data_IF_067654694687
#
_entry.id   IF_067654694687
#
_cell.length_a   1.000
_cell.length_b   1.000
_cell.length_c   1.000
_cell.angle_alpha   90.00
_cell.angle_beta   90.00
_cell.angle_gamma   90.00
#
_symmetry.space_group_name_H-M   'P 1'
#
loop_
_entity.id
_entity.type
_entity.pdbx_description
1 polymer ?
#
# COMPACT_ATOMS: atom_id res chain seq x y z
N UNK A 1 38.44 -15.14 38.28
CA UNK A 1 38.22 -15.61 36.97
C UNK A 1 37.03 -15.52 36.72
N UNK A 2 36.00 -16.51 37.58
CA UNK A 2 34.16 -16.72 37.50
C UNK A 2 33.78 -15.66 37.76
N UNK A 3 34.38 -14.44 38.00
CA UNK A 3 32.96 -13.42 38.25
C UNK A 3 32.84 -12.23 36.94
N UNK A 4 33.56 -12.51 35.83
CA UNK A 4 34.06 -11.74 34.86
C UNK A 4 32.97 -12.36 33.42
N UNK A 5 32.98 -13.80 33.84
CA UNK A 5 32.34 -14.83 32.65
C UNK A 5 31.06 -14.84 33.08
N UNK A 6 30.32 -14.31 33.92
CA UNK A 6 28.91 -13.84 34.30
C UNK A 6 28.17 -12.58 33.69
N UNK A 7 29.68 -11.73 33.84
CA UNK A 7 28.76 -10.15 33.24
C UNK A 7 29.07 -10.15 32.11
N UNK A 8 30.03 -10.89 31.43
CA UNK A 8 29.87 -10.92 29.77
C UNK A 8 28.82 -12.11 28.96
N UNK A 9 28.08 -13.06 29.95
CA UNK A 9 27.01 -13.74 29.70
C UNK A 9 25.64 -12.99 29.81
N UNK A 10 25.91 -11.93 30.81
CA UNK A 10 24.84 -11.08 31.07
C UNK A 10 24.20 -10.06 30.04
N UNK A 11 25.33 -9.41 29.55
CA UNK A 11 25.80 -8.14 28.44
C UNK A 11 25.24 -8.72 26.78
N UNK A 12 25.71 -10.12 26.81
CA UNK A 12 25.32 -10.59 25.44
C UNK A 12 23.82 -11.10 25.37
N UNK A 13 23.32 -11.48 27.00
CA UNK A 13 21.54 -11.66 26.87
C UNK A 13 20.92 -10.90 26.41
N UNK A 14 21.13 -9.45 26.98
CA UNK A 14 20.80 -8.45 27.31
C UNK A 14 20.87 -8.03 25.66
N UNK A 15 21.64 -7.86 24.63
CA UNK A 15 21.63 -7.90 23.86
C UNK A 15 20.79 -8.60 22.58
N UNK A 16 20.89 -9.87 22.99
CA UNK A 16 19.90 -10.54 22.08
C UNK A 16 18.11 -10.29 22.56
N UNK A 17 18.11 -9.42 23.84
CA UNK A 17 16.86 -9.33 23.83
C UNK A 17 16.35 -8.27 23.38
N UNK A 18 17.02 -7.66 22.55
CA UNK A 18 16.72 -5.66 22.07
C UNK A 18 16.83 -6.09 20.47
N UNK A 19 17.82 -7.43 20.20
CA UNK A 19 17.53 -7.79 18.23
C UNK A 19 16.47 -8.06 17.87
N UNK A 20 15.27 -8.04 19.06
CA UNK A 20 14.24 -8.89 18.66
C UNK A 20 12.83 -8.15 18.35
N UNK A 21 13.02 -6.68 18.52
CA UNK A 21 11.76 -5.70 17.89
C UNK A 21 11.96 -5.13 16.61
N UNK A 22 11.81 -6.09 15.33
CA UNK A 22 11.90 -5.39 14.58
C UNK A 22 10.18 -4.15 14.38
N UNK A 23 10.08 -3.13 14.80
CA UNK A 23 9.18 -2.36 14.55
C UNK A 23 8.83 -2.76 12.98
N UNK A 24 7.94 -3.67 12.35
CA UNK A 24 7.33 -3.62 10.77
C UNK A 24 6.58 -2.19 11.57
N UNK A 25 6.87 -1.16 10.75
CA UNK A 25 6.25 0.19 10.55
C UNK A 25 4.68 -0.62 10.19
N UNK A 26 3.71 -0.20 10.43
CA UNK A 26 2.40 -0.56 9.85
C UNK A 26 2.46 0.48 8.44
N UNK A 27 3.23 -0.28 7.16
CA UNK A 27 3.20 0.28 5.87
C UNK A 27 1.58 0.27 5.88
N UNK A 28 0.91 1.91 5.56
CA UNK A 28 -0.59 2.12 5.44
C UNK A 28 -1.11 1.37 4.41
N UNK A 29 -1.88 1.23 3.56
CA UNK A 29 -2.58 0.79 2.77
C UNK A 29 -2.98 1.49 1.65
N UNK A 30 -2.68 2.93 1.84
CA UNK A 30 -2.54 3.86 0.31
C UNK A 30 -1.57 3.51 -0.56
N UNK A 31 -1.91 2.78 -1.59
CA UNK A 31 -0.61 3.20 -2.70
C UNK A 31 -1.18 4.14 -3.94
N UNK A 32 0.17 4.30 -4.50
CA UNK A 32 -0.42 5.11 -5.83
C UNK A 32 0.01 4.77 -6.80
N UNK A 33 -1.27 4.62 -7.63
CA UNK A 33 -1.98 4.42 -9.07
C UNK A 33 -1.81 5.53 -10.44
N UNK A 34 -0.78 4.66 -11.47
CA UNK A 34 -0.67 5.69 -12.31
C UNK A 34 -1.00 4.72 -13.69
N UNK A 35 -2.02 5.60 -14.03
CA UNK A 35 -2.64 4.68 -15.42
C UNK A 35 -2.60 5.96 -16.75
N UNK A 36 -3.11 5.44 -17.87
CA UNK A 36 -3.16 5.92 -19.22
C UNK A 36 -4.66 5.73 -19.34
N UNK A 37 -5.84 6.80 -19.53
CA UNK A 37 -7.14 7.26 -20.20
C UNK A 37 -6.95 7.34 -21.77
N UNK A 38 -7.51 6.78 -22.66
CA UNK A 38 -8.03 6.75 -23.82
C UNK A 38 -9.53 6.69 -23.63
N UNK A 39 -10.30 7.34 -24.42
CA UNK A 39 -11.50 7.86 -24.75
C UNK A 39 -12.06 7.73 -25.48
N UNK A 40 -13.10 6.82 -26.66
CA UNK A 40 -13.25 6.67 -28.04
C UNK A 40 -12.50 6.66 -28.85
N UNK A 41 -11.37 5.86 -28.49
CA UNK A 41 -9.50 6.01 -29.34
C UNK A 41 -8.79 7.10 -29.08
N UNK A 42 -8.87 8.35 -28.69
CA UNK A 42 -8.71 9.74 -28.44
C UNK A 42 -7.85 9.28 -26.68
N UNK A 43 -6.59 10.24 -26.88
CA UNK A 43 -6.12 10.59 -25.94
C UNK A 43 -6.78 11.28 -24.63
N UNK A 44 -7.13 10.98 -23.49
CA UNK A 44 -8.03 11.94 -22.72
C UNK A 44 -6.55 13.27 -22.35
N UNK A 45 -7.80 14.03 -22.00
CA UNK A 45 -7.18 15.17 -21.86
C UNK A 45 -8.09 16.25 -21.47
N UNK A 46 -8.32 16.80 -19.77
CA UNK A 46 -8.60 17.42 -19.27
C UNK A 46 -9.37 17.31 -18.02
N UNK A 47 -10.50 17.30 -17.06
CA UNK A 47 -10.40 16.84 -15.65
C UNK A 47 -11.76 15.52 -15.50
N UNK A 48 -11.53 14.78 -15.34
CA UNK A 48 -12.42 13.37 -14.90
C UNK A 48 -12.40 12.80 -13.67
N UNK A 49 -13.65 12.37 -13.52
CA UNK A 49 -13.77 11.17 -12.21
C UNK A 49 -13.58 10.10 -12.02
N UNK A 50 -12.41 9.45 -11.10
CA UNK A 50 -12.34 8.14 -11.65
C UNK A 50 -13.10 7.24 -10.34
N UNK A 51 -13.52 6.12 -10.93
CA UNK A 51 -14.17 5.04 -9.40
C UNK A 51 -13.32 3.73 -9.58
N UNK A 52 -12.45 3.17 -8.77
CA UNK A 52 -12.06 1.77 -8.77
C UNK A 52 -12.75 0.71 -7.29
N UNK A 53 -12.73 -0.53 -7.98
CA UNK A 53 -13.20 -1.34 -7.03
C UNK A 53 -12.24 -2.46 -7.44
N UNK A 54 -12.25 -3.35 -6.12
CA UNK A 54 -11.88 -4.74 -6.41
C UNK A 54 -12.80 -5.88 -6.21
N UNK A 55 -12.62 -7.06 -7.31
CA UNK A 55 -13.21 -7.98 -7.18
C UNK A 55 -12.38 -9.21 -6.53
N UNK A 56 -13.38 -10.32 -6.16
CA UNK A 56 -13.07 -11.82 -5.34
C UNK A 56 -12.31 -12.87 -6.52
N UNK A 57 -12.78 -12.31 -7.87
CA UNK A 57 -11.88 -13.43 -8.73
C UNK A 57 -11.80 -12.83 -10.07
N UNK A 58 -10.87 -13.27 -11.13
CA UNK A 58 -10.96 -12.38 -12.42
C UNK A 58 -11.88 -12.69 -13.28
N UNK A 59 -12.42 -13.47 -12.93
CA UNK A 59 -13.67 -13.81 -13.74
C UNK A 59 -15.55 -14.35 -12.74
N UNK A 60 -16.25 -14.15 -13.14
CA UNK A 60 -17.57 -13.89 -12.04
C UNK A 60 -17.40 -13.62 -10.21
N UNK A 61 -16.54 -13.43 -10.15
CA UNK A 61 -16.25 -12.65 -8.79
C UNK A 61 -17.52 -11.71 -8.20
N UNK A 62 -17.49 -11.33 -7.17
CA UNK A 62 -18.05 -9.87 -6.90
C UNK A 62 -17.27 -9.27 -6.28
N UNK A 63 -18.27 -7.52 -6.21
CA UNK A 63 -17.19 -6.66 -5.45
C UNK A 63 -16.74 -6.85 -4.20
N UNK A 64 -15.36 -6.71 -3.97
CA UNK A 64 -14.38 -6.49 -2.55
C UNK A 64 -14.38 -5.33 -1.98
N UNK A 65 -15.03 -5.21 -0.93
CA UNK A 65 -14.84 -3.04 -0.07
C UNK A 65 -15.95 -2.36 -0.69
N UNK A 66 -15.96 -1.25 -0.45
CA UNK A 66 -16.44 0.17 -1.13
C UNK A 66 -15.71 0.61 -2.12
N UNK A 67 -15.90 0.81 -3.31
CA UNK A 67 -14.87 1.77 -4.23
C UNK A 67 -14.26 2.93 -3.66
N UNK A 68 -13.49 3.03 -4.14
CA UNK A 68 -12.71 4.33 -4.13
C UNK A 68 -12.88 5.52 -5.07
N UNK A 69 -13.64 6.42 -4.42
CA UNK A 69 -13.80 7.85 -5.65
C UNK A 69 -12.51 8.69 -5.74
N UNK A 70 -12.00 9.05 -6.64
CA UNK A 70 -11.11 10.70 -6.94
C UNK A 70 -11.60 10.61 -8.00
N UNK A 71 -12.21 12.18 -7.43
CA UNK A 71 -13.21 13.50 -8.57
C UNK A 71 -12.16 14.45 -8.50
N UNK A 72 -12.60 14.96 -9.94
CA UNK A 72 -11.54 16.09 -10.68
C UNK A 72 -10.09 15.51 -10.54
N UNK A 73 -9.76 14.75 -11.21
CA UNK A 73 -8.58 14.14 -11.29
C UNK A 73 -7.99 14.72 -12.66
N UNK A 74 -6.71 15.47 -12.68
CA UNK A 74 -5.93 15.78 -14.06
C UNK A 74 -5.42 14.84 -14.98
N UNK A 75 -6.15 14.58 -15.78
CA UNK A 75 -5.94 13.71 -16.93
C UNK A 75 -4.64 14.31 -18.09
N UNK A 76 -3.32 14.53 -18.23
CA UNK A 76 -2.81 15.34 -19.30
C UNK A 76 -2.08 13.93 -20.21
N UNK A 77 -2.18 14.21 -21.98
CA UNK A 77 -1.71 12.92 -22.44
C UNK A 77 -2.08 11.89 -22.02
N UNK A 78 -3.13 11.60 -21.73
CA UNK A 78 -3.44 10.55 -21.11
C UNK A 78 -3.79 9.76 -20.18
N UNK A 79 -2.66 10.63 -19.33
CA UNK A 79 -1.54 10.00 -18.25
C UNK A 79 -2.58 10.95 -16.40
N UNK A 80 -2.72 10.16 -15.49
CA UNK A 80 -3.07 10.16 -14.18
C UNK A 80 -2.74 9.68 -13.30
N UNK A 81 -2.51 10.10 -12.51
CA UNK A 81 -2.03 9.43 -10.86
C UNK A 81 -3.16 9.83 -10.06
N UNK A 82 -3.61 8.70 -9.34
CA UNK A 82 -4.27 8.97 -8.20
C UNK A 82 -3.65 7.91 -7.02
N UNK A 83 -4.31 8.25 -5.39
CA UNK A 83 -3.96 7.38 -4.36
C UNK A 83 -5.83 6.48 -4.18
N UNK A 84 -5.12 5.09 -3.86
CA UNK A 84 -5.72 4.28 -3.64
C UNK A 84 -5.56 3.51 -2.33
N UNK A 85 -6.68 3.62 -1.73
CA UNK A 85 -6.62 2.49 -0.16
C UNK A 85 -8.50 2.09 -0.52
N UNK A 86 -8.11 0.69 -0.56
CA UNK A 86 -8.84 -0.84 -0.27
C UNK A 86 -8.82 -0.91 1.47
N UNK A 87 -8.80 -0.36 2.55
CA UNK A 87 -8.47 -0.86 3.94
C UNK A 87 -7.72 -2.14 3.29
N UNK A 88 -7.48 -2.49 4.89
CA UNK A 88 -6.44 -3.17 5.48
C UNK A 88 -6.51 -4.57 5.24
N UNK A 89 -8.03 -4.74 4.76
CA UNK A 89 -8.95 -6.53 4.45
C UNK A 89 -8.86 -6.63 3.27
N UNK A 90 -7.68 -5.71 1.84
CA UNK A 90 -7.93 -5.96 0.92
C UNK A 90 -6.69 -6.61 0.54
N UNK A 91 -5.84 -6.84 1.26
CA UNK A 91 -4.16 -7.43 0.64
C UNK A 91 -3.95 -8.78 1.39
#
# INVERSE_FOLDING_TARGET
MRTYLSRINFIFVLNLLFAATRIFGAVGTVFTYQGRLVDNGVVGNGTYDFRFQLFTAASSGGPLGTAVMNQDVRVTEGYFTVDLDFGPNAF
#
